data_IF_493947974099
#
_entry.id   IF_493947974099
#
_cell.length_a   1.000
_cell.length_b   1.000
_cell.length_c   1.000
_cell.angle_alpha   90.00
_cell.angle_beta   90.00
_cell.angle_gamma   90.00
#
_symmetry.space_group_name_H-M   'P 1'
#
loop_
_entity.id
_entity.type
_entity.pdbx_description
1 polymer ?
#
# COMPACT_ATOMS: atom_id res chain seq x y z
N UNK A 1 -53.13 33.31 42.88
CA UNK A 1 -52.14 33.30 43.00
C UNK A 1 -51.57 33.39 41.88
N UNK A 2 -50.51 33.85 41.11
CA UNK A 2 -49.80 33.89 40.07
C UNK A 2 -48.89 32.58 39.88
N UNK A 3 -48.76 31.15 39.35
CA UNK A 3 -48.05 30.24 39.63
C UNK A 3 -46.33 30.77 38.88
N UNK A 4 -45.18 30.76 39.59
CA UNK A 4 -43.88 30.89 38.88
C UNK A 4 -43.26 29.82 38.75
N UNK A 5 -42.60 29.66 37.55
CA UNK A 5 -41.86 28.69 37.03
C UNK A 5 -40.41 29.72 37.15
N UNK A 6 -39.53 28.40 37.95
CA UNK A 6 -38.25 28.35 37.56
C UNK A 6 -37.33 27.82 36.57
N UNK A 7 -36.62 29.04 35.70
CA UNK A 7 -36.46 28.56 34.51
C UNK A 7 -34.58 28.77 34.54
N UNK A 8 -33.98 27.41 34.26
CA UNK A 8 -32.73 27.35 34.31
C UNK A 8 -31.89 27.64 33.20
N UNK A 9 -31.34 28.46 32.31
CA UNK A 9 -30.66 28.75 31.16
C UNK A 9 -29.02 28.29 30.60
N UNK A 10 -29.38 26.99 30.80
CA UNK A 10 -27.90 26.59 30.24
C UNK A 10 -27.44 27.39 28.95
N UNK A 11 -26.40 28.39 28.93
CA UNK A 11 -25.82 28.88 27.94
C UNK A 11 -24.46 28.29 27.39
N UNK A 12 -23.88 29.09 26.67
CA UNK A 12 -22.17 28.51 25.84
C UNK A 12 -21.54 29.33 26.43
N UNK A 13 -20.27 28.97 26.64
CA UNK A 13 -19.01 29.69 27.13
C UNK A 13 -18.77 31.02 25.69
N UNK A 14 -18.53 32.14 26.29
CA UNK A 14 -18.14 32.40 28.01
C UNK A 14 -19.01 33.03 28.61
N UNK A 15 -20.73 32.88 28.86
CA UNK A 15 -21.34 33.28 29.33
C UNK A 15 -21.72 32.03 29.93
N UNK A 16 -22.37 32.45 31.26
CA UNK A 16 -22.53 31.95 32.33
C UNK A 16 -24.48 31.42 32.55
N UNK A 17 -24.70 30.28 33.20
CA UNK A 17 -25.86 29.99 33.61
C UNK A 17 -26.62 30.92 34.23
N UNK A 18 -27.86 31.53 33.61
CA UNK A 18 -28.30 31.84 33.95
C UNK A 18 -29.95 31.30 34.93
N UNK A 19 -30.35 31.99 35.97
CA UNK A 19 -31.82 31.49 36.51
C UNK A 19 -32.42 32.84 36.61
N UNK A 20 -33.78 32.25 35.75
CA UNK A 20 -34.76 33.09 36.26
C UNK A 20 -36.09 32.84 36.76
N UNK A 21 -37.10 33.81 37.07
CA UNK A 21 -37.82 33.33 38.01
C UNK A 21 -39.33 34.49 37.40
N UNK A 22 -40.07 33.36 36.03
CA UNK A 22 -40.90 33.63 35.56
C UNK A 22 -42.14 33.38 35.76
N UNK A 23 -43.64 34.17 35.46
CA UNK A 23 -44.77 33.43 35.62
C UNK A 23 -45.10 32.53 34.81
N UNK A 24 -45.42 31.03 34.96
CA UNK A 24 -45.56 30.26 34.53
C UNK A 24 -46.60 30.52 33.13
N UNK A 25 -47.44 31.81 33.04
CA UNK A 25 -48.14 32.19 32.00
C UNK A 25 -47.47 32.95 30.87
N UNK A 26 -45.99 32.92 31.01
CA UNK A 26 -44.98 33.59 29.72
C UNK A 26 -44.76 32.79 29.00
N UNK A 27 -45.00 33.45 27.74
CA UNK A 27 -44.48 32.91 26.50
C UNK A 27 -43.32 32.46 26.35
N UNK A 28 -42.79 30.86 25.77
CA UNK A 28 -41.50 31.00 25.11
C UNK A 28 -40.82 31.90 24.30
N UNK A 29 -41.67 32.71 23.54
CA UNK A 29 -40.77 33.64 22.61
C UNK A 29 -40.77 35.18 23.23
N UNK A 30 -41.04 35.29 24.91
CA UNK A 30 -40.77 36.33 25.80
C UNK A 30 -39.44 36.14 26.25
N UNK A 31 -38.49 35.20 26.38
CA UNK A 31 -37.85 34.86 27.22
C UNK A 31 -36.32 35.19 26.75
N UNK A 32 -36.38 35.24 25.16
CA UNK A 32 -35.22 36.28 24.30
C UNK A 32 -35.06 37.31 25.50
N UNK A 33 -36.30 38.10 25.10
CA UNK A 33 -36.11 39.89 25.84
C UNK A 33 -35.60 39.42 27.21
N UNK A 34 -35.97 38.75 27.62
CA UNK A 34 -35.34 38.69 29.47
C UNK A 34 -34.14 38.26 29.29
N UNK A 35 -33.97 37.55 28.42
CA UNK A 35 -32.12 37.01 28.48
C UNK A 35 -31.64 38.17 28.34
N UNK A 36 -31.89 39.07 26.97
CA UNK A 36 -31.21 39.96 26.97
C UNK A 36 -30.57 40.85 27.90
N UNK A 37 -32.07 41.45 28.83
CA UNK A 37 -31.94 42.06 29.56
C UNK A 37 -30.81 42.07 30.75
N UNK A 38 -30.59 40.61 31.45
CA UNK A 38 -30.12 40.16 32.12
C UNK A 38 -28.65 40.16 31.61
N UNK A 39 -27.99 39.80 30.15
CA UNK A 39 -26.99 39.44 29.62
C UNK A 39 -27.09 40.11 27.92
N UNK A 40 -26.50 41.63 28.33
CA UNK A 40 -26.61 42.32 26.88
C UNK A 40 -26.23 42.07 25.73
N UNK A 41 -24.52 41.28 25.95
CA UNK A 41 -23.73 41.04 25.44
C UNK A 41 -24.35 39.78 24.46
N UNK A 42 -25.34 39.10 24.72
CA UNK A 42 -25.93 37.80 23.92
C UNK A 42 -26.21 37.90 22.66
N UNK A 43 -25.85 37.78 21.45
CA UNK A 43 -25.94 37.65 20.16
C UNK A 43 -27.44 36.69 19.91
N UNK A 44 -28.64 37.20 19.93
CA UNK A 44 -29.89 37.41 20.00
C UNK A 44 -30.32 36.71 18.75
N UNK A 45 -29.62 36.78 17.72
CA UNK A 45 -29.77 37.15 16.54
C UNK A 45 -30.04 35.20 15.72
N UNK A 46 -29.21 34.43 16.47
CA UNK A 46 -28.59 33.27 16.29
C UNK A 46 -28.76 32.60 17.05
N UNK A 47 -29.64 32.04 18.30
CA UNK A 47 -29.97 31.42 19.13
C UNK A 47 -31.02 30.11 19.12
N UNK A 48 -31.61 29.49 19.69
CA UNK A 48 -32.30 28.43 19.89
C UNK A 48 -32.17 28.05 21.00
N UNK A 49 -33.70 28.16 21.93
CA UNK A 49 -33.80 27.43 23.00
C UNK A 49 -34.26 26.31 22.95
N UNK A 50 -33.88 25.32 23.18
CA UNK A 50 -33.62 23.73 23.26
C UNK A 50 -34.49 23.78 24.97
N UNK A 51 -35.53 22.18 25.08
CA UNK A 51 -35.51 21.76 26.47
C UNK A 51 -35.27 20.22 25.91
N UNK A 52 -33.99 19.74 27.02
CA UNK A 52 -33.75 18.33 26.53
C UNK A 52 -33.33 18.04 24.93
N UNK A 53 -34.28 17.39 24.41
CA UNK A 53 -33.87 16.83 22.94
C UNK A 53 -34.82 17.55 22.18
N UNK A 54 -36.19 18.47 22.28
CA UNK A 54 -37.27 19.37 21.13
C UNK A 54 -36.89 20.58 21.47
N UNK A 55 -37.14 21.07 20.58
CA UNK A 55 -37.13 22.69 19.72
C UNK A 55 -38.37 23.14 20.54
N UNK A 56 -38.37 24.39 21.45
CA UNK A 56 -39.77 24.65 21.88
C UNK A 56 -40.69 25.50 20.95
N UNK A 57 -41.62 25.48 21.09
CA UNK A 57 -42.51 26.53 20.17
C UNK A 57 -42.51 27.86 20.73
N UNK A 58 -42.23 28.85 20.26
CA UNK A 58 -42.63 30.58 20.42
C UNK A 58 -43.34 30.97 21.25
N UNK A 59 -44.75 30.05 20.52
CA UNK A 59 -46.06 30.60 21.12
C UNK A 59 -46.52 29.81 22.38
N UNK A 60 -46.11 28.60 23.14
CA UNK A 60 -46.12 27.48 23.92
C UNK A 60 -46.11 28.39 25.32
N UNK A 61 -46.68 28.48 26.28
CA UNK A 61 -46.49 28.93 27.51
C UNK A 61 -45.40 28.02 28.35
N UNK A 62 -44.52 28.50 29.12
CA UNK A 62 -43.98 27.41 29.99
C UNK A 62 -44.58 26.61 30.70
N UNK A 63 -45.44 26.78 30.96
CA UNK A 63 -46.84 25.79 31.85
C UNK A 63 -46.44 24.42 31.66
N UNK A 64 -46.58 24.43 29.92
CA UNK A 64 -47.09 23.00 29.28
C UNK A 64 -44.92 22.66 29.20
N UNK A 65 -44.00 22.88 29.30
CA UNK A 65 -42.82 22.19 29.79
C UNK A 65 -42.01 22.43 30.87
N UNK A 66 -42.89 23.04 31.91
CA UNK A 66 -42.19 22.67 33.07
C UNK A 66 -43.22 21.41 34.26
N UNK A 67 -42.23 20.68 34.44
CA UNK A 67 -42.80 19.65 35.56
C UNK A 67 -43.26 20.47 36.64
N UNK A 68 -44.46 19.64 37.69
CA UNK A 68 -45.19 20.45 38.85
C UNK A 68 -44.27 21.00 39.97
N UNK A 69 -42.77 20.24 39.69
CA UNK A 69 -41.85 20.41 41.41
C UNK A 69 -40.66 20.55 40.66
N UNK A 70 -40.01 20.86 39.52
CA UNK A 70 -39.37 20.81 39.13
C UNK A 70 -38.08 22.15 38.19
N UNK A 71 -37.18 23.05 38.88
CA UNK A 71 -37.00 24.27 37.54
C UNK A 71 -37.22 23.28 35.97
N UNK A 72 -37.58 24.60 35.21
CA UNK A 72 -37.19 24.53 34.25
C UNK A 72 -36.23 24.29 33.06
N UNK A 73 -35.29 23.60 32.89
CA UNK A 73 -33.68 23.35 32.07
C UNK A 73 -33.91 24.01 30.92
N UNK A 74 -33.27 24.90 30.38
CA UNK A 74 -33.59 25.10 29.24
C UNK A 74 -31.79 25.63 28.37
N UNK A 75 -31.46 24.80 27.30
CA UNK A 75 -30.52 25.49 26.91
C UNK A 75 -30.51 26.24 25.90
N UNK A 76 -29.71 26.96 25.52
CA UNK A 76 -29.28 27.70 24.58
C UNK A 76 -28.10 27.20 24.01
N UNK A 77 -28.42 27.25 22.41
CA UNK A 77 -27.24 26.83 21.63
C UNK A 77 -27.19 28.17 20.32
N UNK A 78 -26.02 28.37 19.96
CA UNK A 78 -26.00 28.63 18.81
C UNK A 78 -26.40 28.06 17.49
N UNK A 79 -27.53 28.27 16.79
CA UNK A 79 -27.94 28.28 15.48
C UNK A 79 -26.80 28.54 14.40
N UNK A 80 -25.97 27.56 14.13
CA UNK A 80 -25.12 27.71 12.79
C UNK A 80 -25.87 27.56 11.80
N UNK A 81 -25.76 28.61 10.90
CA UNK A 81 -25.94 28.41 9.47
C UNK A 81 -25.49 27.21 8.66
N UNK A 82 -25.44 26.01 9.22
CA UNK A 82 -24.64 24.94 8.45
C UNK A 82 -25.45 23.98 7.76
N UNK A 83 -26.02 24.32 7.12
CA UNK A 83 -26.22 22.74 6.01
C UNK A 83 -25.17 21.88 6.52
N UNK A 84 -25.58 20.30 7.06
CA UNK A 84 -24.88 19.24 7.31
C UNK A 84 -24.35 18.74 5.95
N UNK A 85 -23.39 19.21 5.56
CA UNK A 85 -22.79 19.36 4.19
C UNK A 85 -21.40 18.15 4.21
N UNK A 86 -21.51 17.27 2.91
CA UNK A 86 -20.63 16.66 2.49
C UNK A 86 -20.33 15.49 3.22
N UNK A 87 -20.59 15.37 4.39
CA UNK A 87 -19.78 13.58 4.92
C UNK A 87 -20.96 12.81 4.42
N UNK A 88 -22.26 12.34 4.43
CA UNK A 88 -23.08 11.66 3.53
C UNK A 88 -22.65 11.64 1.99
N UNK A 89 -22.36 12.61 1.48
CA UNK A 89 -21.99 12.63 -0.17
C UNK A 89 -20.47 11.71 -0.40
N UNK A 90 -19.38 12.01 0.58
CA UNK A 90 -18.09 11.46 0.45
C UNK A 90 -18.41 10.64 1.26
N UNK A 91 -19.06 9.68 1.90
CA UNK A 91 -19.47 8.34 2.27
C UNK A 91 -20.11 7.32 0.76
N UNK A 92 -20.70 8.23 0.23
CA UNK A 92 -21.21 7.58 -0.90
C UNK A 92 -20.15 7.43 -1.78
N UNK A 93 -19.49 8.59 -2.39
CA UNK A 93 -18.33 8.64 -3.17
C UNK A 93 -17.25 7.58 -3.00
N UNK A 94 -16.60 7.14 -1.45
CA UNK A 94 -16.48 6.07 -1.17
C UNK A 94 -16.47 4.68 -1.17
N UNK A 95 -17.85 4.39 -1.17
CA UNK A 95 -18.34 3.40 -1.33
C UNK A 95 -18.52 3.27 -2.72
N UNK A 96 -18.88 3.66 -3.35
CA UNK A 96 -19.04 4.00 -5.10
C UNK A 96 -17.94 3.31 -5.37
N UNK A 97 -16.49 3.88 -5.01
CA UNK A 97 -15.04 3.97 -5.28
C UNK A 97 -14.39 2.35 -4.97
N UNK A 98 -15.03 2.31 -3.43
CA UNK A 98 -14.48 0.35 -2.98
C UNK A 98 -15.41 -0.87 -3.81
N UNK A 99 -16.46 -0.37 -4.59
CA UNK A 99 -17.60 -1.35 -5.23
C UNK A 99 -16.93 -1.53 -6.52
N UNK A 100 -16.69 -0.59 -7.63
CA UNK A 100 -16.14 -0.58 -8.13
C UNK A 100 -14.45 -1.59 -8.50
N UNK A 101 -14.03 -0.93 -7.32
CA UNK A 101 -11.74 -1.53 -7.81
C UNK A 101 -12.67 -2.87 -6.88
N UNK A 102 -12.58 -3.74 -8.03
CA UNK A 102 -12.56 -5.47 -7.75
C UNK A 102 -11.27 -5.46 -7.55
N UNK A 103 -10.89 -6.27 -6.78
CA UNK A 103 -9.80 -7.04 -6.19
C UNK A 103 -9.32 -8.12 -7.35
N UNK A 104 -7.76 -7.42 -7.50
CA UNK A 104 -7.48 -8.39 -9.26
C UNK A 104 -6.33 -9.51 -7.97
N UNK A 105 -6.34 -9.77 -6.99
CA UNK A 105 -5.37 -10.46 -6.78
C UNK A 105 -6.16 -11.54 -6.55
N UNK A 106 -6.03 -12.76 -7.57
CA UNK A 106 -6.09 -14.10 -7.74
C UNK A 106 -5.26 -14.90 -7.28
N UNK A 107 -4.15 -14.39 -7.05
CA UNK A 107 -3.34 -15.17 -6.91
C UNK A 107 -3.31 -15.94 -5.33
N UNK A 108 -4.09 -16.06 -4.59
CA UNK A 108 -4.40 -17.51 -3.81
C UNK A 108 -5.61 -17.97 -3.83
N UNK A 109 -5.87 -17.99 -5.35
CA UNK A 109 -6.57 -18.87 -5.96
C UNK A 109 -5.75 -20.22 -6.57
N UNK A 110 -6.79 -21.60 -6.35
CA UNK A 110 -6.63 -22.64 -7.19
C UNK A 110 -7.04 -22.99 -8.94
N UNK A 111 -6.60 -23.54 -8.90
CA UNK A 111 -6.52 -24.53 -10.68
C UNK A 111 -7.04 -25.97 -10.30
N UNK A 112 -7.69 -26.15 -11.58
CA UNK A 112 -8.55 -27.74 -11.43
C UNK A 112 -7.25 -28.82 -11.21
N UNK A 113 -5.99 -28.62 -11.15
CA UNK A 113 -4.97 -29.35 -11.07
C UNK A 113 -4.50 -29.25 -9.48
N UNK A 114 -5.02 -28.31 -8.38
CA UNK A 114 -4.73 -28.33 -7.17
C UNK A 114 -3.49 -27.02 -6.99
N UNK A 115 -3.23 -26.68 -8.09
CA UNK A 115 -1.93 -25.60 -8.03
C UNK A 115 -2.65 -23.96 -7.79
N UNK A 116 -1.35 -23.39 -7.11
CA UNK A 116 -2.04 -21.71 -6.99
C UNK A 116 -1.68 -20.77 -7.84
N UNK A 117 -2.39 -19.86 -8.26
CA UNK A 117 -2.37 -19.46 -9.46
C UNK A 117 -1.11 -18.43 -9.42
N UNK A 118 -0.64 -18.17 -8.19
CA UNK A 118 0.75 -17.43 -8.12
C UNK A 118 1.76 -18.35 -8.42
N UNK A 119 1.65 -19.45 -8.15
CA UNK A 119 3.05 -20.79 -8.61
C UNK A 119 3.17 -20.71 -9.76
N UNK A 120 1.90 -20.64 -10.70
CA UNK A 120 2.02 -20.66 -12.12
C UNK A 120 2.64 -20.13 -12.87
N UNK A 121 2.33 -18.64 -12.38
CA UNK A 121 2.29 -17.12 -12.60
C UNK A 121 4.17 -16.75 -12.26
N UNK A 122 4.47 -17.07 -11.17
CA UNK A 122 6.03 -17.04 -10.67
C UNK A 122 7.14 -18.42 -12.10
N UNK A 123 6.87 -19.30 -11.76
CA UNK A 123 7.43 -20.24 -12.89
C UNK A 123 7.29 -19.90 -14.12
N UNK A 124 6.26 -19.49 -15.04
CA UNK A 124 6.04 -18.81 -16.21
C UNK A 124 6.74 -17.16 -16.34
N UNK A 125 7.05 -16.28 -15.38
CA UNK A 125 8.11 -15.41 -15.26
C UNK A 125 9.43 -15.68 -15.12
N UNK A 126 9.95 -16.95 -14.60
CA UNK A 126 11.29 -17.54 -14.60
C UNK A 126 11.75 -18.54 -15.57
N UNK A 127 10.58 -18.93 -16.57
CA UNK A 127 10.58 -19.50 -17.70
C UNK A 127 10.82 -18.27 -18.76
N UNK A 128 10.10 -17.38 -18.91
CA UNK A 128 10.36 -16.10 -20.44
C UNK A 128 11.67 -15.70 -19.42
N UNK A 129 11.94 -15.90 -18.33
CA UNK A 129 13.46 -14.65 -17.83
C UNK A 129 14.76 -15.87 -18.51
N UNK A 130 14.37 -17.32 -18.20
CA UNK A 130 15.72 -17.64 -18.98
C UNK A 130 15.57 -17.51 -20.24
N UNK A 131 14.47 -17.89 -21.34
CA UNK A 131 14.43 -17.92 -22.67
C UNK A 131 15.11 -16.39 -22.87
N UNK A 132 14.89 -15.32 -21.92
CA UNK A 132 14.95 -14.03 -22.55
C UNK A 132 16.90 -13.63 -22.07
N UNK A 133 17.56 -15.10 -21.35
CA UNK A 133 19.05 -14.93 -21.18
C UNK A 133 20.02 -14.45 -22.74
N UNK A 134 19.70 -15.22 -23.71
CA UNK A 134 20.35 -15.36 -24.85
C UNK A 134 20.60 -14.14 -25.51
N UNK A 135 18.84 -13.09 -25.61
CA UNK A 135 19.02 -12.25 -26.12
C UNK A 135 19.40 -11.00 -25.14
N UNK A 136 19.44 -10.90 -23.79
CA UNK A 136 19.77 -9.90 -22.53
C UNK A 136 21.79 -10.34 -22.94
N UNK A 137 22.15 -11.56 -23.09
CA UNK A 137 23.78 -12.15 -23.25
C UNK A 137 24.30 -11.49 -24.96
N UNK A 138 23.34 -11.36 -25.42
CA UNK A 138 23.83 -10.50 -26.57
C UNK A 138 23.94 -9.19 -26.87
N UNK A 139 22.83 -8.75 -26.48
CA UNK A 139 22.43 -7.17 -26.14
C UNK A 139 24.11 -6.58 -24.79
N UNK A 140 24.16 -7.28 -23.86
CA UNK A 140 25.48 -7.12 -22.99
C UNK A 140 26.63 -7.26 -23.67
N UNK A 141 26.40 -8.04 -25.04
CA UNK A 141 27.75 -8.11 -25.32
C UNK A 141 28.35 -6.88 -26.62
N UNK A 142 27.33 -6.81 -26.86
CA UNK A 142 26.71 -5.83 -28.19
C UNK A 142 27.17 -4.24 -27.61
N UNK A 143 26.20 -4.32 -25.70
CA UNK A 143 27.19 -2.84 -25.69
C UNK A 143 28.20 -2.95 -25.36
N UNK A 144 29.18 -3.88 -24.70
CA UNK A 144 30.44 -3.90 -24.35
C UNK A 144 31.49 -3.58 -25.29
N UNK A 145 31.04 -4.22 -26.79
CA UNK A 145 31.15 -3.71 -27.97
C UNK A 145 31.32 -2.74 -28.41
N UNK A 146 30.41 -1.98 -28.18
CA UNK A 146 30.02 -1.06 -28.51
C UNK A 146 30.87 0.03 -27.61
N UNK A 147 31.21 -0.05 -26.39
CA UNK A 147 31.55 0.85 -25.51
C UNK A 147 33.12 0.59 -25.64
N UNK A 148 33.49 -0.76 -25.70
CA UNK A 148 35.03 -1.26 -26.43
C UNK A 148 35.37 -0.15 -27.20
N UNK A 149 34.37 0.13 -28.70
CA UNK A 149 34.52 0.81 -29.95
C UNK A 149 34.85 2.19 -29.56
N UNK A 150 33.70 2.34 -28.89
CA UNK A 150 34.10 4.31 -28.56
C UNK A 150 34.48 4.56 -27.64
N UNK A 151 35.53 3.90 -27.06
CA UNK A 151 36.72 3.76 -26.20
C UNK A 151 37.90 3.77 -27.10
N UNK A 152 38.11 2.97 -27.83
CA UNK A 152 38.90 2.60 -29.07
C UNK A 152 38.74 4.14 -30.37
N UNK A 153 37.72 4.84 -30.09
CA UNK A 153 38.04 5.40 -31.12
C UNK A 153 38.24 7.39 -30.26
N UNK A 154 37.93 6.99 -29.12
CA UNK A 154 38.53 8.63 -28.27
C UNK A 154 39.83 8.16 -27.82
N UNK A 155 40.46 7.01 -28.23
CA UNK A 155 42.02 6.99 -27.91
C UNK A 155 42.92 7.07 -28.85
N UNK A 156 42.19 6.83 -30.15
CA UNK A 156 42.71 6.86 -31.45
C UNK A 156 44.07 6.33 -32.15
N UNK A 157 43.11 4.55 -32.01
CA UNK A 157 43.83 3.52 -32.01
C UNK A 157 42.75 2.53 -32.94
N UNK A 158 43.45 3.02 -34.15
CA UNK A 158 42.47 2.52 -35.39
C UNK A 158 42.78 0.57 -35.06
N UNK A 159 42.12 0.11 -36.16
CA UNK A 159 41.52 -1.26 -36.00
C UNK A 159 42.74 -2.49 -35.93
N UNK A 160 43.90 -1.85 -36.40
CA UNK A 160 44.94 -2.89 -36.98
C UNK A 160 46.43 -2.31 -35.79
N UNK A 161 46.07 -1.98 -34.44
CA UNK A 161 46.69 -1.82 -33.78
C UNK A 161 48.00 -0.47 -34.54
N UNK A 162 47.95 0.05 -35.23
CA UNK A 162 48.72 1.12 -35.90
C UNK A 162 48.02 2.90 -35.05
N UNK A 163 48.75 3.77 -34.49
CA UNK A 163 48.43 4.86 -34.34
C UNK A 163 48.26 5.73 -35.49
N UNK A 164 46.97 5.92 -36.01
CA UNK A 164 46.74 7.16 -37.10
C UNK A 164 47.09 8.05 -37.06
N UNK A 165 48.61 8.27 -38.32
CA UNK A 165 49.41 9.41 -38.11
C UNK A 165 48.76 10.94 -38.40
N UNK A 166 47.37 10.61 -38.66
CA UNK A 166 46.45 11.83 -38.62
C UNK A 166 45.34 12.57 -37.88
N UNK A 167 46.00 12.89 -37.19
CA UNK A 167 45.45 14.36 -36.06
C UNK A 167 46.04 15.09 -35.92
N UNK A 168 46.55 15.48 -36.39
CA UNK A 168 47.30 17.05 -36.64
C UNK A 168 45.99 17.99 -35.52
N UNK A 169 45.98 18.28 -34.05
CA UNK A 169 45.16 19.25 -33.51
C UNK A 169 44.93 18.89 -31.96
N UNK A 170 46.04 18.71 -31.33
CA UNK A 170 45.97 18.94 -29.76
C UNK A 170 47.22 18.76 -29.19
N UNK A 171 48.04 20.00 -28.82
CA UNK A 171 49.44 19.62 -28.21
C UNK A 171 49.38 19.89 -26.97
N UNK A 172 50.38 19.06 -26.39
CA UNK A 172 50.59 18.89 -24.69
C UNK A 172 51.59 17.80 -23.78
N UNK A 173 53.00 17.83 -23.98
CA UNK A 173 53.65 17.43 -23.36
C UNK A 173 53.35 15.74 -22.81
N UNK A 174 54.73 15.40 -22.76
CA UNK A 174 55.25 14.11 -22.77
C UNK A 174 55.01 12.91 -21.79
N UNK A 175 54.39 13.64 -20.48
CA UNK A 175 53.86 12.90 -19.41
C UNK A 175 52.87 12.54 -18.97
N UNK A 176 52.22 11.55 -19.63
CA UNK A 176 51.22 11.17 -18.87
C UNK A 176 50.35 10.64 -20.30
N UNK A 177 51.05 10.68 -21.58
CA UNK A 177 50.80 9.67 -22.33
C UNK A 177 50.40 7.54 -21.88
N UNK A 178 49.10 7.86 -22.29
CA UNK A 178 48.86 6.52 -21.95
C UNK A 178 48.91 5.58 -23.17
N UNK A 179 49.75 4.62 -22.83
CA UNK A 179 50.62 4.06 -23.85
C UNK A 179 49.24 2.93 -23.81
N UNK A 180 49.25 2.11 -24.77
CA UNK A 180 48.27 0.89 -24.56
C UNK A 180 49.71 -0.37 -24.11
N UNK A 181 48.77 -1.01 -22.95
CA UNK A 181 49.65 -2.25 -22.67
C UNK A 181 49.30 -2.88 -23.13
N UNK A 182 50.37 -3.13 -24.15
CA UNK A 182 50.31 -4.70 -25.29
C UNK A 182 50.75 -5.75 -24.76
N UNK A 183 51.54 -6.15 -23.73
CA UNK A 183 51.59 -7.12 -22.95
C UNK A 183 50.53 -8.58 -22.80
N UNK A 184 50.01 -8.97 -23.93
CA UNK A 184 49.16 -10.05 -24.04
C UNK A 184 49.40 -10.94 -23.08
N UNK A 185 50.63 -11.30 -22.75
CA UNK A 185 51.06 -12.36 -21.77
C UNK A 185 50.28 -11.73 -19.99
N UNK A 186 50.63 -10.85 -19.96
CA UNK A 186 50.54 -10.49 -18.83
C UNK A 186 48.93 -10.25 -18.38
N UNK A 187 48.37 -9.72 -19.75
CA UNK A 187 46.76 -9.77 -19.45
C UNK A 187 45.92 -11.32 -19.44
N UNK A 188 46.51 -12.00 -20.14
CA UNK A 188 45.79 -13.28 -19.93
C UNK A 188 46.28 -13.94 -18.67
N UNK A 189 47.83 -13.86 -18.39
CA UNK A 189 48.00 -14.01 -16.81
C UNK A 189 46.80 -13.45 -16.16
N UNK A 190 46.77 -11.75 -16.02
CA UNK A 190 45.64 -11.40 -15.10
C UNK A 190 44.31 -11.48 -15.19
N UNK A 191 44.18 -12.30 -16.35
CA UNK A 191 42.54 -12.64 -16.13
C UNK A 191 42.35 -14.23 -15.94
N UNK A 192 43.12 -15.11 -15.95
CA UNK A 192 43.71 -16.33 -15.07
C UNK A 192 43.38 -16.07 -13.59
N UNK A 193 44.10 -15.78 -12.93
CA UNK A 193 43.99 -15.19 -11.69
C UNK A 193 42.92 -15.00 -11.13
N UNK A 194 42.55 -13.93 -12.05
CA UNK A 194 40.94 -12.90 -11.44
C UNK A 194 39.90 -14.10 -11.96
N UNK A 195 39.82 -15.49 -12.88
CA UNK A 195 38.74 -15.76 -12.74
C UNK A 195 39.18 -17.19 -12.26
N UNK A 196 40.32 -18.08 -11.84
CA UNK A 196 40.46 -18.59 -10.47
C UNK A 196 40.17 -17.99 -9.22
N UNK A 197 40.32 -16.68 -9.05
CA UNK A 197 39.82 -15.95 -7.30
C UNK A 197 38.12 -16.05 -7.69
N UNK A 198 37.46 -15.59 -8.70
CA UNK A 198 35.99 -15.93 -8.76
C UNK A 198 35.88 -17.56 -8.84
N UNK A 199 36.18 -18.61 -9.60
CA UNK A 199 36.03 -19.52 -9.39
C UNK A 199 36.20 -20.11 -7.92
N UNK A 200 37.29 -19.79 -7.41
CA UNK A 200 37.29 -20.05 -5.81
C UNK A 200 36.09 -19.89 -4.80
N UNK A 201 35.99 -17.94 -5.39
CA UNK A 201 34.85 -17.54 -4.44
C UNK A 201 33.66 -18.12 -4.39
N UNK A 202 32.98 -18.40 -5.77
CA UNK A 202 31.59 -19.11 -6.32
C UNK A 202 31.71 -20.68 -5.65
N UNK A 203 33.01 -21.61 -5.44
CA UNK A 203 33.01 -22.63 -5.05
C UNK A 203 32.89 -22.79 -3.42
N UNK A 204 33.63 -21.59 -2.58
CA UNK A 204 33.86 -21.46 -1.70
C UNK A 204 32.09 -21.19 -0.86
N UNK A 205 31.22 -20.17 -1.82
CA UNK A 205 30.16 -19.62 -1.37
C UNK A 205 29.00 -20.95 -1.85
N UNK A 206 28.66 -21.80 -2.68
CA UNK A 206 28.37 -22.85 -3.50
C UNK A 206 28.65 -24.11 -1.77
N UNK A 207 29.78 -24.08 -1.39
CA UNK A 207 30.01 -25.15 -0.02
C UNK A 207 29.79 -24.42 0.94
N UNK A 208 29.90 -23.05 1.71
CA UNK A 208 28.58 -22.22 2.71
C UNK A 208 27.26 -22.79 2.28
N UNK A 209 26.86 -22.45 1.47
CA UNK A 209 25.54 -23.03 1.39
C UNK A 209 24.85 -24.36 1.37
N UNK A 210 25.25 -25.18 0.84
CA UNK A 210 25.93 -26.89 1.22
C UNK A 210 25.87 -27.44 2.35
N UNK A 211 26.64 -26.77 3.45
CA UNK A 211 27.16 -26.71 4.50
C UNK A 211 25.91 -26.45 5.49
N UNK A 212 25.58 -24.98 5.46
CA UNK A 212 24.52 -24.74 5.99
C UNK A 212 22.91 -25.13 5.69
N UNK A 213 22.62 -25.56 4.54
CA UNK A 213 21.72 -26.28 4.06
C UNK A 213 21.79 -27.49 4.92
N UNK A 214 22.72 -28.23 5.13
CA UNK A 214 23.42 -29.69 5.89
C UNK A 214 23.13 -29.99 7.39
N UNK A 215 23.69 -28.30 7.49
CA UNK A 215 23.50 -28.03 8.98
C UNK A 215 21.97 -27.31 9.55
N UNK A 216 20.79 -27.20 8.56
CA UNK A 216 19.46 -26.77 8.33
C UNK A 216 18.67 -28.39 8.58
N UNK A 217 19.00 -28.85 7.86
CA UNK A 217 18.63 -30.17 8.01
C UNK A 217 18.88 -31.10 8.66
N UNK A 218 19.99 -30.82 9.27
CA UNK A 218 20.50 -31.78 10.63
C UNK A 218 20.03 -31.12 11.92
N UNK A 219 19.64 -30.09 12.00
CA UNK A 219 18.74 -29.23 13.10
C UNK A 219 17.36 -29.55 13.09
N UNK A 220 16.57 -30.25 11.48
CA UNK A 220 15.08 -30.71 11.56
C UNK A 220 15.25 -32.39 12.13
N UNK A 221 16.43 -32.96 12.06
CA UNK A 221 16.44 -34.53 12.49
C UNK A 221 16.89 -34.25 14.16
N UNK A 222 16.76 -33.32 14.86
CA UNK A 222 16.71 -33.44 16.34
C UNK A 222 15.76 -32.95 17.41
N UNK A 223 14.24 -32.29 16.50
CA UNK A 223 13.62 -31.96 17.28
C UNK A 223 12.17 -33.43 16.95
N UNK A 224 12.31 -34.51 16.91
CA UNK A 224 11.42 -35.50 16.27
C UNK A 224 12.13 -36.92 16.37
N UNK A 225 12.22 -37.16 18.31
CA UNK A 225 12.13 -38.14 18.53
C UNK A 225 10.89 -38.49 19.67
N UNK A 226 9.94 -38.97 19.01
CA UNK A 226 9.32 -39.81 19.35
C UNK A 226 7.69 -40.46 18.50
N UNK A 227 7.74 -41.58 18.28
CA UNK A 227 7.46 -42.93 17.96
C UNK A 227 7.14 -43.25 16.21
N UNK A 228 7.89 -44.49 16.43
CA UNK A 228 6.88 -45.23 15.63
C UNK A 228 8.00 -46.15 14.10
N UNK A 229 8.81 -47.13 14.50
CA UNK A 229 8.95 -48.01 13.24
C UNK A 229 8.18 -47.94 12.04
N UNK A 230 8.65 -48.35 11.02
CA UNK A 230 8.04 -49.50 9.69
C UNK A 230 9.38 -49.78 8.58
N UNK A 231 10.07 -50.25 8.10
CA UNK A 231 11.11 -51.38 7.27
C UNK A 231 10.11 -50.73 6.10
N UNK A 232 11.44 -50.98 5.19
CA UNK A 232 12.20 -51.66 4.07
C UNK A 232 11.94 -51.50 2.71
N UNK A 233 12.68 -51.03 1.61
CA UNK A 233 12.07 -51.04 0.64
C UNK A 233 12.74 -52.19 -0.60
N UNK A 234 11.89 -51.67 -1.80
CA UNK A 234 12.14 -52.62 -3.30
C UNK A 234 11.36 -51.18 -4.35
N UNK A 235 12.52 -50.51 -4.99
CA UNK A 235 12.95 -50.98 -6.13
C UNK A 235 11.91 -51.40 -7.49
N UNK A 236 12.36 -50.19 -8.70
CA UNK A 236 12.14 -50.72 -10.16
C UNK A 236 10.89 -50.67 -10.85
N UNK A 237 10.80 -49.55 -11.77
CA UNK A 237 10.45 -49.38 -13.19
C UNK A 237 9.11 -49.96 -13.89
N UNK A 238 8.65 -48.76 -14.51
CA UNK A 238 8.25 -49.32 -15.70
C UNK A 238 7.53 -48.24 -16.67
N UNK A 239 8.45 -48.19 -18.09
CA UNK A 239 7.89 -47.02 -18.42
C UNK A 239 6.98 -47.65 -19.99
N UNK A 240 5.88 -47.27 -20.51
CA UNK A 240 5.72 -47.12 -21.48
C UNK A 240 4.69 -46.60 -21.75
N UNK A 241 4.48 -45.69 -22.90
CA UNK A 241 3.46 -44.73 -23.30
C UNK A 241 2.57 -45.91 -24.68
N UNK A 242 2.05 -45.62 -25.36
CA UNK A 242 0.94 -44.81 -25.72
C UNK A 242 -0.63 -44.62 -26.10
N UNK A 243 -0.98 -43.66 -26.54
CA UNK A 243 -2.62 -43.53 -27.54
C UNK A 243 -3.65 -43.54 -27.26
N UNK A 244 -4.37 -42.30 -27.90
CA UNK A 244 -6.03 -42.30 -28.40
C UNK A 244 -7.29 -42.25 -27.48
N UNK A 245 -8.20 -41.41 -27.58
CA UNK A 245 -9.21 -41.28 -28.16
C UNK A 245 -9.58 -40.01 -27.33
N UNK A 246 -9.81 -39.07 -28.27
CA UNK A 246 -10.51 -37.57 -28.03
C UNK A 246 -11.74 -37.88 -28.31
N UNK A 247 -12.74 -38.29 -27.54
CA UNK A 247 -14.43 -37.59 -27.58
C UNK A 247 -15.45 -36.06 -27.19
N UNK A 248 -15.68 -35.98 -28.08
CA UNK A 248 -16.37 -34.43 -27.38
C UNK A 248 -17.73 -34.89 -27.59
N UNK A 249 -18.43 -34.38 -26.07
CA UNK A 249 -19.59 -33.98 -26.28
C UNK A 249 -19.68 -32.73 -25.54
N UNK A 250 -20.31 -31.99 -26.64
CA UNK A 250 -21.24 -30.26 -26.25
C UNK A 250 -22.48 -30.54 -25.27
N UNK A 251 -23.20 -30.39 -24.41
CA UNK A 251 -24.26 -29.82 -24.17
C UNK A 251 -24.57 -28.35 -23.95
N UNK A 252 -24.96 -27.79 -24.62
CA UNK A 252 -25.78 -26.61 -24.66
C UNK A 252 -27.25 -26.80 -24.35
N UNK A 253 -27.44 -26.34 -23.13
CA UNK A 253 -29.18 -26.56 -22.85
C UNK A 253 -29.13 -25.08 -22.73
N UNK A 254 -30.57 -24.52 -23.09
CA UNK A 254 -30.86 -23.24 -23.36
C UNK A 254 -31.90 -22.60 -22.13
N UNK A 255 -31.52 -21.45 -21.01
CA UNK A 255 -32.25 -20.90 -20.57
C UNK A 255 -33.66 -19.91 -21.02
N UNK A 256 -35.03 -20.50 -20.78
CA UNK A 256 -35.89 -20.01 -20.63
C UNK A 256 -35.94 -19.32 -18.97
#
# INVERSE_FOLDING_TARGET
MSSTTNVLVATFAPFSTLALNVPSTTLVGALPALLQQHEPRLPMWQLRLSHARTVLDPTAPLSSYALSSDPLALRLAPAVRGGKGGFGSQLRAAGGRMSSRRTNNTDSCRDLNGRRLGTVKEAEKLAAYLESEPERKKAQHDAKKAKLEALERQLGIGKDGKPLEDAEGAGGTQAGKKRRFDDTKFLEETQEIVDGVRNAVAAGLLKKRKKAKLDAEATSVTTGSTAAAATKAIVESSATAPVAAVASLAVGIAAA
#
